data_IF_909230637833
#
_entry.id   IF_909230637833
#
_cell.length_a   1.000
_cell.length_b   1.000
_cell.length_c   1.000
_cell.angle_alpha   90.00
_cell.angle_beta   90.00
_cell.angle_gamma   90.00
#
_symmetry.space_group_name_H-M   'P 1'
#
loop_
_entity.id
_entity.type
_entity.pdbx_description
1 polymer ?
#
# COMPACT_ATOMS: atom_id res chain seq x y z
N UNK A 1 -1.26 -12.35 -0.96
CA UNK A 1 -0.69 -11.47 -0.68
C UNK A 1 -1.50 -10.35 -0.13
N UNK A 2 -0.97 -9.22 0.92
CA UNK A 2 -1.17 -8.43 1.35
C UNK A 2 -0.63 -6.84 0.72
N UNK A 3 -1.72 -6.18 0.77
CA UNK A 3 -0.94 -5.04 -0.07
C UNK A 3 -1.87 -3.63 1.62
N UNK A 4 -0.40 -2.96 1.57
CA UNK A 4 -1.30 -1.88 2.88
C UNK A 4 -0.83 -0.77 2.78
N UNK A 5 -1.28 0.54 3.78
CA UNK A 5 -0.38 1.56 3.18
C UNK A 5 -0.90 2.33 4.49
N UNK A 6 -0.01 2.82 4.88
CA UNK A 6 1.34 3.52 6.06
C UNK A 6 1.42 5.17 5.99
N UNK A 7 0.87 5.84 7.17
CA UNK A 7 1.45 7.29 7.60
C UNK A 7 3.29 7.51 7.84
N UNK A 8 3.64 8.12 8.16
CA UNK A 8 5.01 8.51 8.69
C UNK A 8 5.30 7.86 10.07
N UNK A 9 4.26 7.79 10.62
CA UNK A 9 3.97 7.15 12.10
C UNK A 9 3.76 5.56 12.20
N UNK A 10 3.99 4.88 10.96
CA UNK A 10 3.69 3.43 10.95
C UNK A 10 2.33 2.85 11.43
N UNK A 11 1.44 3.90 11.11
CA UNK A 11 0.08 3.31 10.96
C UNK A 11 -0.51 3.38 9.55
N UNK A 12 -1.27 1.74 9.83
CA UNK A 12 -2.01 1.35 8.71
C UNK A 12 -3.54 2.06 8.57
N UNK A 13 -3.78 2.72 7.85
CA UNK A 13 -4.49 3.80 6.88
C UNK A 13 -4.87 3.37 5.68
N UNK A 14 -4.96 2.43 5.05
CA UNK A 14 -5.62 1.67 4.26
C UNK A 14 -5.00 -0.15 3.72
N UNK A 15 -6.29 -0.65 3.92
CA UNK A 15 -5.90 -1.84 3.47
C UNK A 15 -6.00 -2.42 2.18
N UNK A 16 -5.54 -2.64 0.65
CA UNK A 16 -5.73 -2.33 -0.82
C UNK A 16 -6.42 -3.97 -0.94
N UNK A 17 -5.33 -4.95 -0.35
CA UNK A 17 -5.53 -6.25 -0.85
C UNK A 17 -5.10 -6.89 0.45
N UNK A 18 -6.05 -7.69 1.01
CA UNK A 18 -5.96 -8.96 1.52
C UNK A 18 -5.87 -10.63 1.07
N UNK A 19 -5.54 -11.12 0.43
CA UNK A 19 -5.76 -12.23 -0.47
C UNK A 19 -4.95 -12.94 -0.80
N UNK A 20 -5.70 -14.38 -1.37
CA UNK A 20 -4.54 -15.33 -2.26
C UNK A 20 -4.81 -14.79 -3.58
N UNK A 21 -3.86 -14.34 -4.13
CA UNK A 21 -3.54 -14.21 -5.67
C UNK A 21 -2.76 -14.76 -6.57
N UNK A 22 -3.43 -15.57 -7.49
CA UNK A 22 -2.36 -16.22 -8.31
C UNK A 22 -1.25 -16.01 -9.16
N UNK A 23 -0.15 -16.74 -10.02
CA UNK A 23 0.72 -15.92 -10.31
C UNK A 23 0.21 -15.05 -11.70
N UNK A 24 0.52 -13.91 -11.99
CA UNK A 24 0.12 -12.89 -12.60
C UNK A 24 0.62 -11.40 -12.24
N UNK A 25 0.20 -10.65 -13.06
CA UNK A 25 -0.16 -8.98 -12.97
C UNK A 25 -1.18 -8.54 -12.30
N UNK A 26 -1.11 -7.70 -11.48
CA UNK A 26 -2.70 -6.79 -10.84
C UNK A 26 -1.75 -5.36 -10.68
N UNK A 27 -3.22 -5.04 -11.25
CA UNK A 27 -3.14 -3.27 -10.64
C UNK A 27 -4.24 -3.04 -9.68
N UNK A 28 -3.72 -2.04 -9.00
CA UNK A 28 -4.43 -2.09 -7.55
C UNK A 28 -4.63 -0.13 -7.65
N UNK A 29 -5.43 0.41 -7.55
CA UNK A 29 -5.75 1.73 -7.87
C UNK A 29 -5.95 2.25 -5.89
N UNK A 30 -5.31 3.54 -5.63
CA UNK A 30 -5.49 3.68 -4.02
C UNK A 30 -5.79 5.60 -4.17
N UNK A 31 -6.90 5.50 -4.10
CA UNK A 31 -7.20 6.86 -4.25
C UNK A 31 -7.31 7.76 -2.72
N UNK A 32 -5.72 8.82 -3.09
CA UNK A 32 -5.43 9.84 -2.09
C UNK A 32 -6.29 10.62 -1.82
N UNK A 33 -7.74 10.71 -2.23
CA UNK A 33 -8.61 11.96 -1.99
C UNK A 33 -9.03 12.23 -0.50
N UNK A 34 -9.00 10.89 0.61
CA UNK A 34 -9.22 11.46 1.63
C UNK A 34 -8.19 11.50 3.06
N UNK A 35 -7.12 11.72 2.37
CA UNK A 35 -5.92 11.95 2.92
C UNK A 35 -5.08 13.05 2.57
N UNK A 36 -4.54 13.73 3.34
CA UNK A 36 -4.15 15.11 3.45
C UNK A 36 -2.68 14.75 2.12
N UNK A 37 -2.04 15.98 1.76
CA UNK A 37 -0.76 15.74 1.58
C UNK A 37 0.41 15.35 2.05
N UNK A 38 0.91 14.43 1.28
CA UNK A 38 2.47 14.07 2.22
C UNK A 38 3.41 13.52 1.83
N UNK A 39 3.93 12.40 2.99
CA UNK A 39 4.46 11.03 2.20
C UNK A 39 3.62 10.17 3.65
N UNK A 40 3.76 9.06 2.46
CA UNK A 40 3.49 7.57 2.50
C UNK A 40 3.61 6.42 2.08
N UNK A 41 3.83 5.33 2.78
CA UNK A 41 4.39 4.11 2.82
C UNK A 41 3.34 3.50 2.29
N UNK A 42 3.50 2.12 1.03
CA UNK A 42 2.83 1.03 0.85
C UNK A 42 3.95 -0.12 0.93
N UNK A 43 3.50 -1.03 1.52
CA UNK A 43 3.91 -2.46 2.05
C UNK A 43 3.35 -3.79 1.41
N UNK A 44 4.21 -4.29 0.45
CA UNK A 44 3.97 -5.26 0.05
C UNK A 44 3.91 -6.93 0.69
N UNK A 45 3.38 -8.18 1.23
CA UNK A 45 3.73 -8.95 1.68
C UNK A 45 3.13 -10.29 0.63
N UNK A 46 4.26 -10.76 0.13
CA UNK A 46 3.88 -12.26 -0.04
C UNK A 46 4.42 -13.33 0.01
N UNK A 47 3.92 -14.34 0.96
CA UNK A 47 4.63 -15.34 1.72
C UNK A 47 5.96 -14.83 2.44
N UNK A 48 7.37 -15.19 2.28
CA UNK A 48 8.66 -14.64 2.50
C UNK A 48 9.17 -13.54 2.00
N UNK A 49 8.16 -13.24 1.00
CA UNK A 49 8.91 -11.47 0.02
C UNK A 49 7.95 -10.49 1.22
N UNK A 50 8.80 -9.28 1.51
CA UNK A 50 8.53 -8.47 2.00
C UNK A 50 8.97 -6.82 1.08
N UNK A 51 7.79 -5.88 0.49
CA UNK A 51 8.93 -4.65 -0.39
C UNK A 51 8.24 -3.57 0.33
N UNK A 52 8.84 -2.62 0.90
CA UNK A 52 8.59 -1.64 1.60
C UNK A 52 8.71 -0.17 0.46
N UNK A 53 7.68 0.35 -0.16
CA UNK A 53 8.10 1.49 -1.33
C UNK A 53 7.74 3.11 -0.17
N UNK A 54 8.04 4.00 -1.22
CA UNK A 54 7.86 5.44 -0.74
C UNK A 54 6.87 6.01 -1.59
N UNK A 55 5.49 6.67 -1.46
CA UNK A 55 5.09 7.99 -2.22
C UNK A 55 5.14 8.56 -1.67
N UNK A 56 4.52 9.99 -2.43
CA UNK A 56 4.36 11.14 -2.05
C UNK A 56 2.89 11.51 -2.62
N UNK A 57 1.91 12.11 -1.81
CA UNK A 57 0.61 12.25 -2.09
C UNK A 57 0.61 13.84 -2.44
N UNK A 58 0.06 14.52 -3.45
CA UNK A 58 0.12 15.43 -4.17
C UNK A 58 -1.20 15.63 -4.25
N UNK A 59 -2.02 16.91 -3.43
CA UNK A 59 -3.28 17.47 -4.22
C UNK A 59 -2.98 18.80 -5.33
#
# INVERSE_FOLDING_TARGET
MKLSVFNTLGKTIQLLVNKRLNAGSYEVEFSGSRFASGMYFYKLEAGSFVETKRMILLK
#
